data_IF_481843112753
#
_entry.id   IF_481843112753
#
_cell.length_a   1.000
_cell.length_b   1.000
_cell.length_c   1.000
_cell.angle_alpha   90.00
_cell.angle_beta   90.00
_cell.angle_gamma   90.00
#
_symmetry.space_group_name_H-M   'P 1'
#
loop_
_entity.id
_entity.type
_entity.pdbx_description
1 polymer ?
#
# COMPACT_ATOMS: atom_id res chain seq x y z
N UNK A 1 -20.94 -20.03 -64.12
CA UNK A 1 -21.46 -18.56 -65.12
C UNK A 1 -23.10 -18.20 -64.57
N UNK A 2 -23.20 -17.08 -65.08
CA UNK A 2 -24.12 -16.05 -63.93
C UNK A 2 -25.63 -15.99 -64.75
N UNK A 3 -26.57 -15.44 -64.16
CA UNK A 3 -26.70 -13.74 -63.22
C UNK A 3 -27.86 -14.45 -62.35
N UNK A 4 -28.74 -13.68 -61.47
CA UNK A 4 -28.22 -11.80 -61.18
C UNK A 4 -29.13 -11.84 -59.78
N UNK A 5 -28.72 -10.22 -59.35
CA UNK A 5 -28.67 -8.91 -59.52
C UNK A 5 -30.27 -8.02 -59.33
N UNK A 6 -29.65 -7.56 -58.05
CA UNK A 6 -30.95 -6.09 -57.85
C UNK A 6 -32.73 -6.03 -57.69
N UNK A 7 -32.75 -5.96 -56.25
CA UNK A 7 -33.52 -5.18 -56.08
C UNK A 7 -33.62 -4.51 -54.57
N UNK A 8 -33.63 -3.34 -53.64
CA UNK A 8 -34.61 -2.01 -53.36
C UNK A 8 -35.67 -2.71 -53.63
N UNK A 9 -35.78 -1.80 -52.25
CA UNK A 9 -37.83 -2.23 -51.79
C UNK A 9 -38.13 -1.03 -50.37
N UNK A 10 -37.82 -0.21 -50.47
CA UNK A 10 -38.50 1.07 -49.24
C UNK A 10 -39.50 1.60 -49.65
N UNK A 11 -41.17 1.40 -48.97
CA UNK A 11 -41.53 2.41 -47.85
C UNK A 11 -42.00 1.99 -46.63
N UNK A 12 -42.74 2.94 -46.18
CA UNK A 12 -42.65 4.07 -45.76
C UNK A 12 -42.31 4.32 -44.23
N UNK A 13 -42.57 5.87 -43.82
CA UNK A 13 -42.30 6.24 -42.03
C UNK A 13 -44.30 6.19 -41.53
N UNK A 14 -44.72 6.00 -40.78
CA UNK A 14 -45.22 6.14 -39.73
C UNK A 14 -44.65 6.08 -38.27
N UNK A 15 -44.95 6.99 -37.81
CA UNK A 15 -45.48 7.86 -36.78
C UNK A 15 -46.94 7.12 -35.99
N UNK A 16 -46.35 6.24 -35.06
CA UNK A 16 -47.12 6.40 -34.00
C UNK A 16 -45.99 6.44 -32.72
N UNK A 17 -45.81 7.66 -31.66
CA UNK A 17 -44.81 7.17 -30.65
C UNK A 17 -45.60 7.90 -29.27
N UNK A 18 -45.97 7.02 -28.13
CA UNK A 18 -46.38 7.32 -27.58
C UNK A 18 -45.37 7.96 -26.29
N UNK A 19 -45.81 9.28 -25.85
CA UNK A 19 -44.91 10.29 -24.79
C UNK A 19 -44.63 9.73 -23.52
N UNK A 20 -44.06 8.90 -23.30
CA UNK A 20 -43.09 8.23 -22.05
C UNK A 20 -42.77 9.60 -20.86
N UNK A 21 -44.16 10.64 -20.44
CA UNK A 21 -43.56 11.98 -20.01
C UNK A 21 -43.38 11.15 -18.61
N UNK A 22 -41.87 11.93 -18.47
CA UNK A 22 -41.60 11.65 -16.59
C UNK A 22 -41.89 12.96 -16.08
N UNK A 23 -43.06 12.36 -14.92
CA UNK A 23 -43.51 13.14 -13.73
C UNK A 23 -42.92 12.75 -12.50
N UNK A 24 -41.84 12.07 -12.49
CA UNK A 24 -41.43 12.24 -11.01
C UNK A 24 -40.99 12.66 -10.31
N UNK A 25 -41.35 13.67 -9.89
CA UNK A 25 -41.41 14.65 -8.76
C UNK A 25 -40.36 14.63 -7.66
N UNK A 26 -38.96 14.49 -8.30
CA UNK A 26 -38.14 14.45 -6.27
C UNK A 26 -38.34 15.74 -5.75
N UNK A 27 -39.10 16.29 -5.08
CA UNK A 27 -39.48 17.40 -4.18
C UNK A 27 -38.87 17.01 -3.10
N UNK A 28 -37.64 17.17 -2.92
CA UNK A 28 -37.05 16.69 -1.09
C UNK A 28 -35.95 16.67 -1.33
N UNK A 29 -35.33 17.56 -0.96
CA UNK A 29 -33.73 18.04 -0.15
C UNK A 29 -33.48 19.09 0.82
N UNK A 30 -34.10 19.45 1.72
CA UNK A 30 -34.15 20.25 2.40
C UNK A 30 -32.98 20.34 3.48
N UNK A 31 -32.24 21.86 3.72
CA UNK A 31 -31.48 22.18 4.32
C UNK A 31 -30.27 21.34 5.28
N UNK A 32 -29.14 20.97 5.01
CA UNK A 32 -28.56 20.46 5.46
C UNK A 32 -27.07 20.90 5.54
N UNK A 33 -27.19 22.19 5.16
CA UNK A 33 -25.91 23.29 5.15
C UNK A 33 -26.11 23.76 6.72
N UNK A 34 -25.15 23.42 7.39
CA UNK A 34 -25.11 24.02 8.88
C UNK A 34 -24.73 23.61 9.92
N UNK A 35 -24.35 21.92 10.33
CA UNK A 35 -24.15 21.69 11.73
C UNK A 35 -23.05 20.87 11.77
N UNK A 36 -22.51 20.70 10.66
CA UNK A 36 -20.90 19.46 10.71
C UNK A 36 -19.99 19.90 11.42
N UNK A 37 -19.73 21.38 10.79
CA UNK A 37 -18.52 22.39 11.25
C UNK A 37 -18.02 22.41 12.20
N UNK A 38 -18.51 21.69 13.53
CA UNK A 38 -18.56 21.62 15.24
C UNK A 38 -17.70 20.30 15.70
N UNK A 39 -17.93 19.17 15.22
CA UNK A 39 -17.18 18.27 15.84
C UNK A 39 -16.05 18.00 15.96
N UNK A 40 -15.42 18.44 14.72
CA UNK A 40 -14.30 18.21 14.72
C UNK A 40 -13.13 18.67 14.97
N UNK A 41 -12.94 19.63 15.65
CA UNK A 41 -12.05 19.97 16.60
C UNK A 41 -11.84 19.42 18.35
N UNK A 42 -13.28 19.06 18.57
CA UNK A 42 -13.28 18.43 20.02
C UNK A 42 -12.59 17.20 19.92
N UNK A 43 -12.22 16.39 19.20
CA UNK A 43 -11.38 15.59 19.07
C UNK A 43 -9.48 15.52 19.28
N UNK A 44 -8.95 16.66 18.96
CA UNK A 44 -7.88 16.79 18.86
C UNK A 44 -6.98 17.64 20.00
N UNK A 45 -7.88 17.85 20.95
CA UNK A 45 -7.65 18.36 22.02
C UNK A 45 -7.69 17.82 23.40
N UNK A 46 -8.60 16.05 23.07
CA UNK A 46 -8.84 15.42 24.20
C UNK A 46 -7.67 14.51 24.36
N UNK A 47 -6.73 14.13 23.28
CA UNK A 47 -5.70 13.21 23.55
C UNK A 47 -4.36 13.98 24.52
N UNK A 48 -4.08 15.14 23.77
CA UNK A 48 -3.06 16.04 24.46
C UNK A 48 -3.23 16.75 26.25
N UNK A 49 -4.83 16.81 26.32
CA UNK A 49 -4.88 16.53 27.67
C UNK A 49 -4.71 15.45 28.54
N UNK A 50 -4.76 14.01 28.04
CA UNK A 50 -4.25 13.12 28.66
C UNK A 50 -2.90 12.81 28.98
N UNK A 51 -2.46 13.11 27.93
CA UNK A 51 -1.11 12.92 28.02
C UNK A 51 -0.03 13.93 29.19
N UNK A 52 -0.73 15.08 28.99
CA UNK A 52 -0.51 16.13 30.05
C UNK A 52 -0.62 16.06 31.78
N UNK A 53 -1.94 15.17 31.57
CA UNK A 53 -2.80 15.32 32.84
C UNK A 53 -1.83 13.55 33.52
N UNK A 54 -1.29 12.71 32.59
CA UNK A 54 -0.81 11.47 33.54
C UNK A 54 1.21 12.24 33.53
N UNK A 55 1.72 13.13 32.69
CA UNK A 55 3.25 13.75 33.19
C UNK A 55 2.98 14.53 34.38
N UNK A 56 1.70 15.36 34.39
CA UNK A 56 1.69 16.49 35.43
C UNK A 56 1.41 15.95 37.30
N UNK A 57 1.37 14.87 37.38
CA UNK A 57 1.29 14.43 38.79
C UNK A 57 2.17 15.00 39.90
N UNK A 58 1.81 15.67 41.02
CA UNK A 58 2.38 16.11 42.21
C UNK A 58 2.70 14.68 42.50
N UNK A 59 4.20 14.55 42.99
CA UNK A 59 4.97 13.40 43.74
C UNK A 59 4.27 13.56 44.79
N UNK A 60 4.44 12.34 45.53
CA UNK A 60 3.84 12.04 47.31
C UNK A 60 4.82 12.94 48.22
N UNK A 61 4.37 14.21 48.95
CA UNK A 61 5.57 14.27 49.88
C UNK A 61 6.05 13.32 50.94
N UNK A 62 6.81 13.08 51.57
CA UNK A 62 7.53 12.44 52.59
C UNK A 62 7.81 10.77 51.74
N UNK A 63 7.99 11.05 50.96
CA UNK A 63 9.54 9.43 50.56
C UNK A 63 10.34 9.75 51.46
N UNK A 64 9.95 9.49 53.20
CA UNK A 64 11.10 9.29 53.74
C UNK A 64 12.17 7.88 53.35
N UNK A 65 13.48 7.94 53.71
CA UNK A 65 13.70 7.10 52.72
C UNK A 65 14.45 6.16 53.95
N UNK A 66 13.66 5.17 55.27
CA UNK A 66 13.65 4.44 55.95
C UNK A 66 14.31 3.16 55.34
N UNK A 67 15.85 3.03 55.40
CA UNK A 67 16.07 2.14 55.34
C UNK A 67 16.56 0.91 56.25
N UNK A 68 15.52 -0.17 56.21
CA UNK A 68 15.03 -1.15 56.63
C UNK A 68 16.20 -2.30 56.38
N UNK A 69 17.01 -3.05 56.82
CA UNK A 69 17.92 -3.86 56.44
C UNK A 69 17.86 -5.23 55.83
N UNK A 70 16.98 -5.81 56.56
CA UNK A 70 16.24 -6.94 56.55
C UNK A 70 15.08 -7.18 55.36
N UNK A 71 14.92 -6.51 54.46
CA UNK A 71 13.96 -6.35 53.45
C UNK A 71 14.73 -6.77 52.08
N UNK A 72 14.27 -8.10 51.55
CA UNK A 72 15.05 -8.16 50.36
C UNK A 72 14.96 -7.28 49.01
N UNK A 73 15.41 -7.24 47.83
CA UNK A 73 15.91 -6.10 47.34
C UNK A 73 14.19 -5.77 46.25
N UNK A 74 13.69 -5.76 46.71
CA UNK A 74 12.34 -5.60 45.18
C UNK A 74 12.88 -5.80 43.74
N UNK A 75 12.05 -6.89 43.17
CA UNK A 75 12.75 -7.32 41.71
C UNK A 75 13.04 -5.55 40.54
N UNK A 76 14.15 -5.10 40.38
CA UNK A 76 14.47 -4.08 39.52
C UNK A 76 13.20 -3.92 38.74
N UNK A 77 12.04 -3.28 38.32
CA UNK A 77 10.99 -2.70 37.18
C UNK A 77 11.72 -3.14 35.47
N UNK A 78 11.19 -3.26 34.82
CA UNK A 78 12.01 -3.79 33.81
C UNK A 78 12.49 -2.53 32.92
N UNK A 79 13.55 -1.86 32.80
CA UNK A 79 13.67 -0.47 31.67
C UNK A 79 12.73 -0.33 30.74
N UNK A 80 12.24 0.83 30.63
CA UNK A 80 11.11 0.72 29.78
C UNK A 80 11.80 1.37 28.30
N UNK A 81 12.63 0.14 27.68
CA UNK A 81 13.00 -0.09 26.28
C UNK A 81 11.72 -0.70 25.71
N UNK A 82 10.77 0.16 25.20
CA UNK A 82 10.43 0.41 24.07
C UNK A 82 11.18 0.13 22.64
N UNK A 83 11.17 -0.68 22.36
CA UNK A 83 11.62 -1.96 21.16
C UNK A 83 10.35 -2.16 20.85
N UNK A 84 10.44 -2.01 19.24
CA UNK A 84 9.08 -2.41 18.46
C UNK A 84 8.90 -3.65 18.96
N UNK A 85 7.93 -4.45 19.84
CA UNK A 85 7.86 -5.70 20.18
C UNK A 85 6.58 -6.16 19.60
N UNK A 86 5.74 -5.26 18.33
CA UNK A 86 4.83 -5.15 17.60
C UNK A 86 4.77 -5.46 15.90
N UNK A 87 4.35 -6.64 15.62
CA UNK A 87 4.08 -7.51 14.62
C UNK A 87 3.62 -6.43 13.63
N UNK A 88 4.32 -5.61 13.02
CA UNK A 88 4.26 -4.81 11.57
C UNK A 88 4.08 -5.61 10.29
N UNK A 89 3.12 -5.02 9.62
CA UNK A 89 2.75 -5.50 8.29
C UNK A 89 3.30 -3.64 6.86
N UNK A 90 4.12 -4.41 6.20
CA UNK A 90 5.02 -3.44 5.49
C UNK A 90 4.60 -3.37 3.86
N UNK A 91 4.16 -2.91 3.50
CA UNK A 91 4.05 -2.70 1.97
C UNK A 91 4.91 -1.85 1.25
N UNK A 92 5.91 -2.21 0.33
CA UNK A 92 6.78 -1.31 -0.84
C UNK A 92 6.43 -1.46 -1.96
N UNK A 93 6.83 -0.29 -2.76
CA UNK A 93 6.49 -0.04 -4.04
C UNK A 93 7.61 0.15 -4.79
N UNK A 94 7.96 -0.35 -5.52
CA UNK A 94 9.33 0.18 -6.66
C UNK A 94 8.77 0.36 -8.19
N UNK A 95 9.01 1.34 -8.97
CA UNK A 95 8.67 1.71 -10.08
C UNK A 95 10.00 1.57 -11.00
N UNK A 96 9.77 0.28 -12.02
CA UNK A 96 11.16 -0.12 -12.85
C UNK A 96 11.15 1.14 -13.61
N UNK A 97 11.83 1.91 -14.67
CA UNK A 97 11.46 2.28 -15.50
C UNK A 97 11.73 1.89 -17.09
N UNK A 98 11.61 1.49 -18.51
CA UNK A 98 11.93 0.63 -19.04
C UNK A 98 12.49 -0.61 -19.20
N UNK A 99 12.15 -1.68 -18.30
CA UNK A 99 12.58 -2.67 -18.02
C UNK A 99 12.34 -3.51 -19.06
N UNK A 100 13.93 -4.76 -19.08
CA UNK A 100 14.08 -5.29 -19.99
C UNK A 100 13.36 -6.24 -20.15
N UNK A 101 12.97 -6.96 -21.33
CA UNK A 101 11.79 -8.28 -21.23
C UNK A 101 12.16 -8.93 -20.65
N UNK A 102 13.20 -9.44 -19.98
CA UNK A 102 13.86 -10.90 -19.63
C UNK A 102 14.09 -10.52 -17.88
N UNK A 103 13.59 -9.54 -17.63
CA UNK A 103 12.83 -9.43 -16.29
C UNK A 103 11.63 -10.30 -15.50
N UNK A 104 11.18 -10.20 -17.01
CA UNK A 104 9.65 -10.99 -16.74
C UNK A 104 9.95 -12.34 -15.95
N UNK A 105 11.00 -13.27 -17.14
CA UNK A 105 11.21 -14.82 -16.73
C UNK A 105 12.05 -14.82 -15.39
N UNK A 106 13.04 -13.66 -15.13
CA UNK A 106 13.47 -13.56 -13.52
C UNK A 106 12.43 -13.74 -12.67
N UNK A 107 11.71 -12.63 -12.73
CA UNK A 107 10.75 -12.79 -11.99
C UNK A 107 9.60 -13.96 -11.38
N UNK A 108 8.89 -14.74 -12.63
CA UNK A 108 8.45 -15.74 -12.69
C UNK A 108 9.10 -16.86 -11.82
N UNK A 109 10.29 -16.83 -11.98
CA UNK A 109 11.30 -17.77 -11.06
C UNK A 109 11.38 -17.74 -9.90
N UNK A 110 11.45 -16.26 -9.37
CA UNK A 110 11.09 -16.18 -8.17
C UNK A 110 10.33 -16.64 -7.10
N UNK A 111 8.70 -16.59 -8.21
CA UNK A 111 7.47 -16.28 -7.85
C UNK A 111 6.57 -17.59 -6.97
N UNK A 112 7.20 -18.61 -7.37
CA UNK A 112 6.63 -19.94 -6.50
C UNK A 112 7.31 -20.11 -4.73
N UNK A 113 8.39 -19.32 -4.78
CA UNK A 113 9.33 -19.60 -3.36
C UNK A 113 8.40 -18.40 -2.50
N UNK A 114 7.48 -16.84 -3.25
CA UNK A 114 7.62 -15.70 -2.45
C UNK A 114 5.84 -16.22 -2.16
N UNK A 115 5.34 -16.85 -2.87
CA UNK A 115 3.87 -17.08 -2.93
C UNK A 115 3.89 -18.41 -1.91
N UNK A 116 4.48 -19.37 -1.47
CA UNK A 116 4.89 -20.07 -0.38
C UNK A 116 4.54 -19.28 1.19
N UNK A 117 5.03 -18.19 1.26
CA UNK A 117 5.54 -17.27 2.02
C UNK A 117 7.25 -17.28 2.39
N UNK A 118 7.55 -18.23 1.54
CA UNK A 118 9.43 -18.45 1.71
C UNK A 118 9.85 -17.00 1.95
N UNK A 119 10.84 -17.39 3.21
CA UNK A 119 11.69 -15.81 3.74
C UNK A 119 13.00 -15.65 3.01
N UNK A 120 13.37 -16.62 2.26
CA UNK A 120 13.92 -16.57 1.46
C UNK A 120 13.89 -16.29 0.07
N UNK A 121 13.15 -16.07 -0.03
CA UNK A 121 12.46 -15.23 -1.77
C UNK A 121 12.42 -13.83 -0.71
N UNK A 122 12.30 -13.42 0.30
CA UNK A 122 12.27 -12.38 0.77
C UNK A 122 14.22 -11.06 0.36
N UNK A 123 14.50 -12.45 0.55
CA UNK A 123 16.51 -12.50 0.02
C UNK A 123 16.49 -12.25 -1.49
N UNK A 124 16.06 -13.01 -2.04
CA UNK A 124 16.36 -13.67 -3.36
C UNK A 124 15.33 -12.36 -4.37
N UNK A 125 14.13 -11.69 -3.69
CA UNK A 125 13.45 -10.19 -4.30
C UNK A 125 14.30 -9.47 -4.09
N UNK A 126 14.82 -8.79 -2.62
CA UNK A 126 15.09 -7.73 -2.30
C UNK A 126 16.72 -7.82 -2.54
N UNK A 127 17.23 -8.91 -3.13
CA UNK A 127 19.07 -8.66 -3.62
C UNK A 127 18.81 -8.45 -5.65
N UNK A 128 17.36 -9.17 -5.97
CA UNK A 128 17.15 -8.94 -6.63
C UNK A 128 16.54 -7.20 -7.76
N UNK A 129 15.85 -6.97 -6.86
CA UNK A 129 15.45 -5.04 -6.99
C UNK A 129 17.05 -4.56 -6.56
N UNK A 130 17.76 -4.79 -5.95
CA UNK A 130 19.35 -3.96 -5.56
C UNK A 130 20.33 -4.10 -6.65
N UNK A 131 19.98 -5.12 -7.52
CA UNK A 131 20.50 -5.37 -8.97
C UNK A 131 19.43 -4.27 -10.20
N UNK A 132 18.83 -3.90 -10.07
CA UNK A 132 17.94 -3.30 -10.85
C UNK A 132 17.93 -1.79 -10.18
N UNK A 133 18.76 -0.89 -9.57
CA UNK A 133 18.74 0.57 -8.85
C UNK A 133 18.86 1.33 -10.27
N UNK A 134 19.75 1.12 -11.47
CA UNK A 134 19.98 1.59 -12.13
C UNK A 134 18.62 1.82 -13.19
N UNK A 135 17.69 1.07 -12.61
CA UNK A 135 16.00 0.85 -13.36
C UNK A 135 15.03 1.57 -12.58
N UNK A 136 15.29 2.32 -11.23
CA UNK A 136 14.62 2.78 -10.27
C UNK A 136 14.00 4.22 -10.91
N UNK A 137 12.82 3.86 -10.82
CA UNK A 137 12.03 5.59 -10.85
C UNK A 137 11.37 6.23 -10.15
N UNK A 138 10.58 5.21 -9.16
CA UNK A 138 9.82 5.60 -8.53
C UNK A 138 9.16 4.70 -7.12
N UNK A 139 9.48 4.81 -5.62
CA UNK A 139 9.33 4.53 -4.30
C UNK A 139 8.01 4.77 -3.67
N UNK A 140 7.69 4.05 -3.00
CA UNK A 140 6.46 4.31 -2.12
C UNK A 140 6.93 2.96 -0.75
N UNK A 141 6.56 3.93 0.32
CA UNK A 141 7.06 3.19 1.75
C UNK A 141 5.40 3.33 2.14
N UNK A 142 5.10 2.25 2.68
CA UNK A 142 4.07 2.20 3.68
C UNK A 142 4.37 0.80 5.10
N UNK A 143 4.72 1.55 6.30
CA UNK A 143 4.75 0.50 7.49
C UNK A 143 3.43 0.95 8.48
N UNK A 144 2.95 -0.30 8.82
CA UNK A 144 1.89 -0.06 9.93
C UNK A 144 2.46 -1.64 11.12
N UNK A 145 2.62 -0.59 12.15
CA UNK A 145 2.69 -1.99 13.41
C UNK A 145 1.25 -1.90 13.83
N UNK A 146 1.23 -2.92 14.53
CA UNK A 146 -0.87 -3.97 14.83
C UNK A 146 -0.11 -3.69 16.46
N UNK A 147 -1.49 -3.62 17.28
CA UNK A 147 -1.94 -3.91 18.16
C UNK A 147 -1.81 -5.09 18.86
N UNK A 148 -1.60 -5.48 19.98
CA UNK A 148 -2.18 -6.88 21.26
C UNK A 148 -3.09 -7.26 20.42
N UNK A 149 -3.80 -7.79 19.29
CA UNK A 149 -5.11 -8.33 19.00
C UNK A 149 -5.50 -8.81 17.67
N UNK A 150 -5.13 -7.35 16.65
CA UNK A 150 -4.85 -7.31 15.19
C UNK A 150 -4.79 -8.47 14.91
N UNK A 151 -5.10 -8.83 13.46
CA UNK A 151 -4.79 -9.67 12.84
C UNK A 151 -4.01 -9.82 11.27
N UNK A 152 -2.89 -9.65 11.51
CA UNK A 152 -1.66 -9.01 10.61
C UNK A 152 -2.23 -9.98 9.27
N UNK A 153 -2.06 -11.33 9.25
CA UNK A 153 -3.03 -11.97 8.23
C UNK A 153 -3.81 -11.57 7.50
N UNK A 154 -4.73 -10.97 7.89
CA UNK A 154 -5.97 -10.21 7.50
C UNK A 154 -5.74 -8.72 7.17
N UNK A 155 -4.78 -7.48 7.68
CA UNK A 155 -3.98 -6.83 7.27
C UNK A 155 -3.39 -6.72 5.68
N UNK A 156 -2.03 -7.68 6.14
CA UNK A 156 -1.49 -8.32 4.71
C UNK A 156 -2.71 -8.70 3.80
N UNK A 157 -3.50 -9.13 3.91
CA UNK A 157 -4.62 -9.72 2.87
C UNK A 157 -5.13 -8.74 1.86
N UNK A 158 -5.93 -7.69 2.76
CA UNK A 158 -6.48 -6.60 2.47
C UNK A 158 -5.76 -5.36 1.50
N UNK A 159 -4.23 -5.40 1.63
CA UNK A 159 -3.34 -4.59 0.96
C UNK A 159 -2.90 -5.24 -0.22
N UNK A 160 -2.76 -6.62 0.06
CA UNK A 160 -2.95 -7.67 -1.05
C UNK A 160 -3.93 -7.60 -2.07
N UNK A 161 -5.08 -7.44 -1.90
CA UNK A 161 -5.96 -7.43 -2.48
C UNK A 161 -6.45 -6.09 -3.17
N UNK A 162 -6.33 -4.87 -2.70
CA UNK A 162 -5.95 -3.88 -2.70
C UNK A 162 -5.21 -3.41 -4.19
N UNK A 163 -3.80 -3.93 -3.66
CA UNK A 163 -2.41 -3.70 -4.90
C UNK A 163 -3.14 -5.01 -6.30
N UNK A 164 -3.82 -5.78 -6.00
CA UNK A 164 -4.17 -6.85 -7.02
C UNK A 164 -5.49 -6.46 -7.95
N UNK A 165 -6.00 -5.33 -7.05
CA UNK A 165 -7.80 -4.48 -7.94
C UNK A 165 -6.97 -3.92 -8.92
N UNK A 166 -5.38 -2.62 -8.98
CA UNK A 166 -5.13 -1.95 -9.65
C UNK A 166 -5.23 -2.31 -11.16
N UNK A 167 -4.99 -3.79 -11.26
CA UNK A 167 -4.60 -4.52 -12.53
C UNK A 167 -6.07 -4.90 -13.15
N UNK A 168 -7.36 -4.71 -12.17
CA UNK A 168 -8.56 -4.42 -13.08
C UNK A 168 -9.68 -3.71 -13.67
N UNK A 169 -8.54 -2.93 -14.69
CA UNK A 169 -8.90 -2.05 -15.45
C UNK A 169 -7.83 -2.23 -16.77
N UNK A 170 -8.33 -2.45 -18.35
CA UNK A 170 -8.20 -2.17 -19.11
C UNK A 170 -7.61 -0.80 -19.34
N UNK A 171 -6.00 -0.41 -19.59
CA UNK A 171 -5.67 0.64 -19.63
C UNK A 171 -5.95 1.56 -21.08
N UNK A 172 -6.17 2.98 -21.05
CA UNK A 172 -6.19 3.84 -21.56
C UNK A 172 -5.11 4.10 -22.86
N UNK A 173 -4.93 3.05 -23.63
CA UNK A 173 -3.94 2.56 -24.99
C UNK A 173 -4.25 3.81 -25.92
N UNK A 174 -2.96 4.66 -25.64
CA UNK A 174 -3.14 5.67 -26.99
C UNK A 174 -3.13 4.74 -28.24
N UNK A 175 -3.47 5.68 -29.19
CA UNK A 175 -4.11 5.08 -30.48
C UNK A 175 -2.96 4.72 -31.59
N UNK A 176 -2.09 5.33 -30.86
CA UNK A 176 -0.69 4.39 -31.26
C UNK A 176 0.31 4.55 -30.06
N UNK A 177 1.22 3.55 -29.47
CA UNK A 177 2.30 3.94 -28.59
C UNK A 177 3.21 3.88 -28.87
N UNK A 178 3.65 5.44 -28.90
CA UNK A 178 4.95 5.81 -29.60
C UNK A 178 5.75 5.48 -28.61
N UNK A 179 6.73 4.14 -29.45
CA UNK A 179 8.07 3.50 -28.84
C UNK A 179 8.69 4.43 -28.22
N UNK A 180 8.90 5.44 -27.95
CA UNK A 180 10.00 6.50 -27.23
C UNK A 180 8.80 6.76 -25.61
N UNK A 181 7.65 6.64 -25.57
CA UNK A 181 7.17 6.73 -23.91
C UNK A 181 7.97 5.65 -23.13
N UNK A 182 7.84 6.32 -21.80
CA UNK A 182 8.94 5.70 -20.42
C UNK A 182 7.62 4.46 -20.67
N UNK A 183 8.16 3.53 -20.20
CA UNK A 183 7.36 2.19 -20.03
C UNK A 183 7.38 1.59 -18.43
N UNK A 184 6.73 1.43 -17.32
CA UNK A 184 7.03 1.11 -16.08
C UNK A 184 6.37 -0.26 -15.73
N UNK A 185 7.19 -1.04 -15.19
CA UNK A 185 6.82 -2.04 -13.91
C UNK A 185 6.84 -1.77 -12.35
N UNK A 186 5.25 -1.60 -12.30
CA UNK A 186 5.72 -1.04 -10.68
C UNK A 186 5.72 -3.10 -10.26
N UNK A 187 6.59 -3.26 -8.96
CA UNK A 187 6.58 -4.65 -8.06
C UNK A 187 6.41 -3.84 -6.72
N UNK A 188 5.03 -4.47 -6.16
CA UNK A 188 4.72 -4.48 -4.77
C UNK A 188 5.36 -5.49 -4.12
N UNK A 189 5.99 -5.34 -2.99
CA UNK A 189 6.19 -6.43 -1.56
C UNK A 189 5.22 -5.93 -0.55
N UNK A 190 4.52 -7.16 0.06
CA UNK A 190 3.83 -6.99 1.07
C UNK A 190 4.45 -7.88 2.33
N UNK A 191 4.93 -7.40 3.24
CA UNK A 191 5.56 -8.08 4.24
C UNK A 191 4.92 -7.95 6.00
N UNK A 192 5.14 -8.91 6.41
CA UNK A 192 4.73 -9.10 7.53
C UNK A 192 6.02 -9.80 8.60
N UNK A 193 6.36 -8.76 9.33
CA UNK A 193 7.37 -9.05 9.96
C UNK A 193 7.36 -8.77 11.34
N UNK A 194 7.62 -9.59 12.34
CA UNK A 194 7.42 -9.99 14.03
C UNK A 194 8.06 -8.73 14.78
N UNK A 195 8.80 -7.68 14.31
CA UNK A 195 9.39 -6.72 14.68
C UNK A 195 9.09 -5.49 13.61
N UNK A 196 9.04 -4.01 13.58
CA UNK A 196 8.69 -3.25 12.99
C UNK A 196 10.28 -3.19 11.96
N UNK A 197 9.59 -2.66 10.97
CA UNK A 197 11.26 -2.12 9.99
C UNK A 197 11.72 -0.99 11.05
N UNK A 198 12.68 -0.47 10.96
CA UNK A 198 13.37 0.38 12.11
C UNK A 198 13.25 1.74 10.71
N UNK A 199 13.00 2.87 11.83
CA UNK A 199 12.25 4.76 11.28
C UNK A 199 12.93 5.23 10.09
N UNK A 200 12.90 4.41 9.00
CA UNK A 200 13.70 4.88 7.52
C UNK A 200 12.47 5.66 7.18
N UNK A 201 13.10 6.54 6.25
CA UNK A 201 12.27 7.99 6.20
C UNK A 201 11.34 7.61 4.96
N UNK A 202 10.35 9.07 4.61
CA UNK A 202 9.79 8.28 3.53
C UNK A 202 10.66 8.34 2.08
N UNK A 203 10.41 7.26 1.35
CA UNK A 203 11.26 7.65 -0.07
C UNK A 203 11.01 8.19 -1.00
N UNK A 204 11.89 9.78 -0.60
CA UNK A 204 12.48 10.39 -1.84
C UNK A 204 14.03 10.64 -2.27
N UNK A 205 14.21 9.55 -1.98
CA UNK A 205 15.75 9.05 -2.31
C UNK A 205 16.16 7.41 -2.23
N UNK A 206 16.89 7.13 -3.74
CA UNK A 206 17.22 5.69 -3.77
C UNK A 206 17.99 5.31 -2.82
N UNK A 207 18.93 5.85 -1.70
CA UNK A 207 19.40 5.81 -0.34
C UNK A 207 18.69 4.66 0.27
N UNK A 208 17.36 5.55 0.44
CA UNK A 208 16.88 4.81 1.85
C UNK A 208 15.96 3.88 1.51
N UNK A 209 15.35 3.38 -0.41
CA UNK A 209 15.42 2.54 -0.46
C UNK A 209 16.88 1.09 -0.42
N UNK A 210 17.23 1.50 -1.08
CA UNK A 210 18.52 0.55 -0.69
C UNK A 210 18.61 0.22 0.34
N UNK A 211 19.24 0.71 1.47
CA UNK A 211 18.88 0.67 2.96
C UNK A 211 17.90 -0.68 3.32
N UNK A 212 16.78 -0.05 2.74
CA UNK A 212 15.23 -0.73 3.24
C UNK A 212 15.32 -2.32 2.54
N UNK A 213 16.02 -2.45 1.59
CA UNK A 213 15.52 -3.22 0.49
C UNK A 213 16.98 -4.39 1.44
N UNK A 214 18.41 -4.06 1.65
CA UNK A 214 19.38 -4.45 2.02
C UNK A 214 18.62 -4.96 3.96
N UNK A 215 18.06 -4.33 4.41
CA UNK A 215 17.85 -4.33 5.95
C UNK A 215 16.68 -5.52 5.52
N UNK A 216 15.68 -5.98 4.56
CA UNK A 216 14.62 -6.94 4.33
C UNK A 216 15.91 -7.88 4.03
N UNK A 217 16.55 -8.08 3.08
CA UNK A 217 17.55 -9.33 2.37
C UNK A 217 18.13 -9.75 3.66
N UNK A 218 18.80 -9.27 4.71
CA UNK A 218 19.31 -9.71 5.94
C UNK A 218 17.96 -10.26 7.31
N UNK A 219 17.06 -9.85 6.92
CA UNK A 219 15.95 -10.68 7.75
C UNK A 219 16.19 -12.01 7.74
N UNK A 220 16.54 -12.56 9.10
CA UNK A 220 16.21 -14.59 9.34
C UNK A 220 14.96 -14.80 9.21
N UNK A 221 14.46 -16.04 8.48
CA UNK A 221 13.84 -16.64 8.13
C UNK A 221 12.59 -16.51 9.74
N UNK A 222 12.99 -16.64 10.58
CA UNK A 222 11.85 -16.37 12.08
C UNK A 222 11.61 -15.34 12.14
N UNK A 223 11.90 -13.75 11.43
CA UNK A 223 11.40 -12.75 11.53
C UNK A 223 10.52 -12.09 10.47
N UNK A 224 10.54 -13.18 9.22
CA UNK A 224 9.34 -12.70 8.50
C UNK A 224 8.23 -13.88 8.69
N UNK A 225 6.76 -13.71 9.01
CA UNK A 225 5.80 -14.15 8.98
C UNK A 225 4.91 -14.68 7.89
N UNK A 226 5.41 -13.76 6.70
CA UNK A 226 4.28 -13.81 5.73
C UNK A 226 4.93 -12.87 4.35
N UNK A 227 5.06 -13.47 2.86
CA UNK A 227 5.86 -12.36 2.10
C UNK A 227 4.39 -12.35 1.20
N UNK A 228 3.66 -11.43 0.00
CA UNK A 228 3.34 -11.86 -0.95
C UNK A 228 4.15 -10.63 -1.82
N UNK A 229 4.04 -11.05 -3.18
CA UNK A 229 4.85 -10.34 -4.21
C UNK A 229 3.80 -9.87 -5.37
N UNK A 230 3.94 -8.92 -5.77
CA UNK A 230 2.77 -8.51 -6.47
C UNK A 230 3.11 -7.26 -7.73
N UNK A 231 2.79 -7.37 -8.77
CA UNK A 231 3.39 -6.74 -9.92
C UNK A 231 2.53 -6.33 -10.76
N UNK A 232 2.64 -4.96 -11.78
CA UNK A 232 2.00 -4.65 -12.70
C UNK A 232 2.28 -5.58 -14.11
N UNK A 233 0.93 -6.42 -14.71
CA UNK A 233 1.03 -6.87 -16.08
C UNK A 233 2.34 -6.90 -16.71
N UNK A 234 2.45 -7.66 -17.42
CA UNK A 234 3.92 -7.53 -18.78
C UNK A 234 3.58 -7.25 -20.13
N UNK A 235 2.03 -7.16 -20.29
CA UNK A 235 1.80 -6.58 -21.60
C UNK A 235 0.03 -6.43 -21.06
N UNK A 236 -0.11 -5.61 -21.53
CA UNK A 236 0.27 -3.56 -22.29
C UNK A 236 0.80 -3.44 -20.58
N UNK A 237 2.26 -2.29 -20.65
CA UNK A 237 2.59 -1.77 -19.92
C UNK A 237 2.33 -0.96 -19.26
N UNK A 238 2.22 -0.20 -18.42
CA UNK A 238 2.17 1.15 -17.87
C UNK A 238 2.98 1.75 -18.41
N UNK A 239 2.24 2.82 -18.83
CA UNK A 239 2.68 4.50 -19.16
C UNK A 239 2.77 5.63 -18.18
N UNK A 240 3.41 6.63 -18.15
CA UNK A 240 3.40 7.26 -17.32
C UNK A 240 2.05 8.04 -16.37
N UNK A 241 0.76 7.94 -17.43
CA UNK A 241 -0.47 8.25 -17.01
C UNK A 241 -0.98 7.08 -15.96
N UNK A 242 -0.52 5.98 -16.69
CA UNK A 242 -1.15 4.71 -15.99
C UNK A 242 -0.38 4.40 -13.81
N UNK A 243 0.66 4.94 -14.44
CA UNK A 243 1.51 4.81 -13.30
C UNK A 243 0.60 5.72 -12.44
N UNK A 244 0.53 7.20 -13.08
CA UNK A 244 0.30 8.47 -11.80
C UNK A 244 -1.17 8.23 -11.30
N UNK A 245 -2.12 7.74 -12.32
CA UNK A 245 -3.29 7.36 -11.86
C UNK A 245 -3.88 5.95 -10.86
N UNK A 246 -3.04 5.10 -11.41
CA UNK A 246 -2.85 3.55 -10.47
C UNK A 246 -2.10 4.11 -9.02
N UNK A 247 -0.94 4.45 -9.19
CA UNK A 247 -0.10 4.45 -8.14
C UNK A 247 0.15 6.06 -7.68
N UNK A 248 -1.21 6.92 -7.05
CA UNK A 248 -0.65 8.33 -6.72
C UNK A 248 0.14 8.50 -5.71
N UNK A 249 0.66 7.45 -4.76
CA UNK A 249 1.39 7.02 -3.66
C UNK A 249 3.29 7.21 -3.97
N UNK A 250 3.19 6.93 -5.36
CA UNK A 250 4.27 6.66 -6.02
C UNK A 250 4.99 7.76 -5.63
N UNK A 251 6.23 8.01 -5.45
CA UNK A 251 6.96 9.35 -5.02
C UNK A 251 8.39 9.25 -6.40
N UNK A 252 9.23 9.92 -7.28
CA UNK A 252 10.17 9.56 -7.84
C UNK A 252 11.56 10.02 -6.49
N UNK A 253 12.13 9.03 -7.60
CA UNK A 253 13.94 8.78 -6.65
C UNK A 253 14.84 9.33 -7.04
#
# INVERSE_FOLDING_TARGET
MPPLTLAQGTPPLDRDQPEAQDDSRYSGNGSYVGVITIAAIAAIFGTAIVAVLLANRPLPPDATFNFNPDTPPSPKPPSPALEPTAIAVTLIQVALVNPAPQLWTQLQDLMPAAAQGNPVALQDLSLWLLRLSDSWSHGHLRSQPLEPGDSPTQTQQQWSLQERGKFKGEPDLPNSPDTSDPQYLVVTLVITTTQGLPSLGNFYDGEVLAKTLEYLGSLQPSQVVRLDCIWSPPTPRLTADDLLARYPDLLPL
#
